data_IF_898574182914
#
_entry.id   IF_898574182914
#
_cell.length_a   1.000
_cell.length_b   1.000
_cell.length_c   1.000
_cell.angle_alpha   90.00
_cell.angle_beta   90.00
_cell.angle_gamma   90.00
#
_symmetry.space_group_name_H-M   'P 1'
#
loop_
_entity.id
_entity.type
_entity.pdbx_description
1 polymer ?
#
# COMPACT_ATOMS: atom_id res chain seq x y z
N UNK A 1 1.74 7.34 -13.63
CA UNK A 1 2.26 7.87 -12.60
C UNK A 1 3.32 8.69 -12.12
N UNK A 2 4.42 7.94 -11.72
CA UNK A 2 5.99 7.99 -11.36
C UNK A 2 6.66 8.58 -12.16
N UNK A 3 6.17 8.72 -13.44
CA UNK A 3 6.51 9.23 -15.01
C UNK A 3 5.93 11.03 -15.14
N UNK A 4 4.37 10.70 -14.55
CA UNK A 4 3.69 11.58 -14.66
C UNK A 4 4.11 13.20 -13.86
N UNK A 5 4.91 12.98 -12.49
CA UNK A 5 5.23 13.35 -11.47
C UNK A 5 7.07 13.72 -11.58
N UNK A 6 7.29 13.20 -12.72
CA UNK A 6 8.67 13.15 -13.30
C UNK A 6 9.79 12.50 -12.68
N UNK A 7 9.08 11.60 -12.27
CA UNK A 7 10.15 10.20 -11.56
C UNK A 7 10.74 8.97 -12.03
N UNK A 8 11.49 9.13 -12.88
CA UNK A 8 11.24 7.85 -13.46
C UNK A 8 12.13 6.40 -12.75
N UNK A 9 11.32 5.72 -12.83
CA UNK A 9 11.46 4.22 -12.18
C UNK A 9 12.62 3.43 -13.15
N UNK A 10 13.69 3.22 -12.78
CA UNK A 10 14.07 2.09 -13.51
C UNK A 10 14.04 0.50 -13.36
N UNK A 11 14.04 -0.47 -14.23
CA UNK A 11 14.22 -2.10 -13.38
C UNK A 11 15.45 -2.34 -12.36
N UNK A 12 15.78 -1.81 -12.05
CA UNK A 12 16.86 -1.84 -11.17
C UNK A 12 15.81 -1.36 -9.66
N UNK A 13 14.91 -0.96 -9.85
CA UNK A 13 14.12 0.04 -8.90
C UNK A 13 13.23 -1.42 -8.66
N UNK A 14 12.88 -2.42 -9.67
CA UNK A 14 11.54 -3.05 -9.41
C UNK A 14 12.72 -4.52 -9.41
N UNK A 15 13.44 -4.73 -9.55
CA UNK A 15 14.82 -5.83 -8.84
C UNK A 15 14.81 -5.42 -7.34
N UNK A 16 14.89 -4.32 -7.06
CA UNK A 16 15.65 -4.13 -5.49
C UNK A 16 14.13 -4.39 -4.54
N UNK A 17 12.84 -4.16 -5.16
CA UNK A 17 11.51 -4.59 -4.50
C UNK A 17 11.34 -6.10 -4.52
N UNK A 18 11.70 -6.77 -5.54
CA UNK A 18 11.45 -8.12 -5.18
C UNK A 18 12.94 -9.05 -4.56
N UNK A 19 14.29 -8.16 -4.10
CA UNK A 19 15.36 -8.86 -3.65
C UNK A 19 14.92 -8.36 -2.06
N UNK A 20 13.74 -7.06 -1.80
CA UNK A 20 13.48 -6.48 -0.31
C UNK A 20 12.87 -7.57 -0.01
N UNK A 21 11.70 -8.20 -0.96
CA UNK A 21 10.30 -9.07 -0.39
C UNK A 21 11.19 -10.77 0.18
N UNK A 22 11.94 -10.84 -0.70
CA UNK A 22 12.75 -11.89 -0.62
C UNK A 22 13.43 -12.18 1.06
N UNK A 23 14.42 -10.82 1.44
CA UNK A 23 15.09 -10.97 2.41
C UNK A 23 14.20 -10.95 3.52
N UNK A 24 12.63 -10.17 3.18
CA UNK A 24 11.89 -10.23 4.47
C UNK A 24 11.17 -10.84 4.46
N UNK A 25 10.86 -12.15 3.67
CA UNK A 25 9.35 -13.12 3.56
C UNK A 25 8.97 -13.89 4.51
N UNK A 26 9.88 -13.81 6.19
CA UNK A 26 9.68 -14.73 7.28
C UNK A 26 9.35 -13.34 7.74
N UNK A 27 9.73 -12.04 7.77
CA UNK A 27 8.90 -11.38 8.52
C UNK A 27 7.89 -10.59 7.68
N UNK A 28 6.57 -10.49 9.41
CA UNK A 28 5.14 -9.99 9.13
C UNK A 28 5.38 -8.25 8.30
N UNK A 29 4.97 -8.56 7.46
CA UNK A 29 4.78 -6.41 7.19
C UNK A 29 4.22 -5.56 8.77
N UNK A 30 4.71 -4.68 8.94
CA UNK A 30 4.21 -3.63 10.00
C UNK A 30 3.05 -3.45 9.90
N UNK A 31 1.85 -2.91 8.63
CA UNK A 31 0.53 -3.19 8.44
C UNK A 31 -0.13 -4.51 9.28
N UNK A 32 -0.06 -5.66 8.30
CA UNK A 32 -0.18 -6.88 9.19
C UNK A 32 -0.07 -7.39 10.67
N UNK A 33 0.77 -6.68 11.43
CA UNK A 33 1.04 -6.38 12.85
C UNK A 33 0.13 -5.86 13.44
N UNK A 34 0.05 -4.62 13.04
CA UNK A 34 -1.00 -3.21 13.15
C UNK A 34 -2.62 -3.89 13.29
N UNK A 35 -3.00 -4.23 12.31
CA UNK A 35 -4.42 -4.96 11.84
C UNK A 35 -4.51 -6.26 12.87
N UNK A 36 -3.80 -6.86 13.29
CA UNK A 36 -3.44 -8.17 14.34
C UNK A 36 -3.53 -7.48 15.71
N UNK A 37 -3.32 -6.46 16.13
CA UNK A 37 -3.14 -5.48 17.55
C UNK A 37 -4.74 -4.56 17.09
N UNK A 38 -5.20 -4.26 16.10
CA UNK A 38 -6.22 -3.43 16.28
C UNK A 38 -5.39 -2.55 16.26
N UNK A 39 -4.83 -1.33 15.79
CA UNK A 39 -3.90 -0.44 15.81
C UNK A 39 -4.22 0.11 14.48
N UNK A 40 -4.19 1.13 14.24
CA UNK A 40 -4.39 1.70 12.72
C UNK A 40 -3.17 1.43 11.69
N UNK A 41 -3.60 1.54 10.49
CA UNK A 41 -2.40 0.75 9.43
C UNK A 41 -2.12 2.04 8.99
N UNK A 42 -0.87 2.06 8.37
CA UNK A 42 -0.43 3.11 7.65
C UNK A 42 -0.79 2.83 6.16
N UNK A 43 -1.85 2.15 5.81
CA UNK A 43 -2.53 1.95 4.46
C UNK A 43 -2.24 2.87 3.12
N UNK A 44 -2.28 4.66 4.12
CA UNK A 44 -3.07 5.66 3.34
C UNK A 44 -1.80 5.83 2.38
N UNK A 45 -0.74 4.85 2.55
CA UNK A 45 0.64 5.40 0.89
C UNK A 45 -0.62 4.87 -0.38
N UNK A 46 -1.54 3.49 -0.14
CA UNK A 46 -1.94 2.76 -1.27
C UNK A 46 -3.41 4.08 -1.47
N UNK A 47 -3.76 4.87 -1.05
CA UNK A 47 -4.50 5.59 -1.00
C UNK A 47 -4.22 7.06 -1.60
N UNK A 48 -2.89 7.41 -1.18
CA UNK A 48 -2.47 8.49 -2.13
C UNK A 48 -2.37 8.04 -3.46
N UNK A 49 -1.48 7.08 -3.96
CA UNK A 49 -1.25 6.54 -4.82
C UNK A 49 -2.74 6.36 -6.00
N UNK A 50 -3.37 5.74 -5.46
CA UNK A 50 -4.87 6.01 -5.77
C UNK A 50 -5.52 7.19 -5.89
N UNK A 51 -5.62 7.99 -5.44
CA UNK A 51 -5.94 10.06 -4.96
C UNK A 51 -5.04 10.05 -7.13
N UNK A 52 -3.41 10.14 -6.51
CA UNK A 52 -2.81 10.72 -7.17
C UNK A 52 -2.76 10.37 -9.14
N UNK A 53 -3.07 9.14 -9.20
CA UNK A 53 -3.60 8.73 -10.16
C UNK A 53 -4.78 9.41 -10.85
N UNK A 54 -5.48 9.44 -10.22
CA UNK A 54 -7.43 10.17 -10.84
C UNK A 54 -6.71 11.51 -11.02
N UNK A 55 -5.76 11.95 -10.47
CA UNK A 55 -5.32 13.61 -10.50
C UNK A 55 -4.98 13.44 -11.96
N UNK A 56 -4.26 12.27 -12.27
CA UNK A 56 -3.20 12.54 -13.54
C UNK A 56 -3.80 12.16 -14.59
N UNK A 57 -5.55 11.38 -14.63
CA UNK A 57 -6.25 11.08 -15.59
C UNK A 57 -5.61 9.22 -16.00
N UNK A 58 -5.36 9.26 -14.58
CA UNK A 58 -4.76 7.74 -14.93
C UNK A 58 -5.46 6.34 -13.62
N UNK A 59 -5.64 5.43 -14.09
CA UNK A 59 -5.98 4.72 -12.72
C UNK A 59 -4.79 4.26 -12.39
N UNK A 60 -5.11 3.72 -10.53
CA UNK A 60 -4.59 2.65 -9.97
C UNK A 60 -5.33 1.72 -9.40
N UNK A 61 -5.89 0.49 -9.86
CA UNK A 61 -7.17 0.02 -9.64
C UNK A 61 -6.68 -0.49 -8.23
N UNK A 62 -5.69 -1.31 -8.35
CA UNK A 62 -4.71 -2.26 -7.47
C UNK A 62 -4.46 -1.70 -5.82
N UNK A 63 -3.93 -0.42 -6.28
CA UNK A 63 -3.82 0.53 -4.57
C UNK A 63 -4.97 0.40 -4.09
N UNK A 64 -5.94 1.30 -5.26
CA UNK A 64 -7.31 1.38 -4.42
C UNK A 64 -8.38 0.43 -3.62
N UNK A 65 -8.13 -1.40 -4.15
CA UNK A 65 -8.75 -2.04 -3.72
C UNK A 65 -8.06 -2.51 -2.68
N UNK A 66 -6.45 -2.19 -2.27
CA UNK A 66 -5.79 -3.05 -1.40
C UNK A 66 -5.96 -1.36 -0.23
N UNK A 67 -6.38 -0.51 -0.13
CA UNK A 67 -6.49 0.43 0.49
C UNK A 67 -7.81 0.43 1.05
N UNK A 68 -9.07 -0.01 0.09
CA UNK A 68 -9.99 -0.46 0.48
C UNK A 68 -10.35 -1.67 1.68
N UNK A 69 -9.83 -2.92 1.27
CA UNK A 69 -9.39 -4.05 1.83
C UNK A 69 -9.13 -3.32 3.48
N UNK A 70 -7.48 -2.72 3.62
CA UNK A 70 -7.06 -3.06 4.66
C UNK A 70 -7.84 -1.76 5.69
N UNK A 71 -8.82 -0.83 4.98
CA UNK A 71 -9.50 0.20 5.61
C UNK A 71 -10.78 -0.65 6.34
N UNK A 72 -11.32 -1.41 5.62
CA UNK A 72 -12.70 -2.68 5.81
C UNK A 72 -12.16 -3.65 7.10
N UNK A 73 -10.67 -3.92 7.09
CA UNK A 73 -10.31 -5.15 8.17
C UNK A 73 -10.01 -3.99 9.21
N UNK A 74 -9.62 -2.96 9.49
CA UNK A 74 -9.50 -2.09 10.56
C UNK A 74 -10.69 -2.02 11.24
N UNK A 75 -11.53 -1.24 10.21
CA UNK A 75 -13.20 -1.10 10.83
C UNK A 75 -13.76 -2.78 11.89
N UNK A 76 -13.27 -3.79 10.94
CA UNK A 76 -13.82 -4.72 11.55
C UNK A 76 -13.70 -5.11 13.21
N UNK A 77 -12.08 -5.38 13.26
CA UNK A 77 -11.17 -5.44 14.22
C UNK A 77 -11.11 -3.89 15.53
N UNK A 78 -11.78 -3.32 14.99
CA UNK A 78 -12.17 -2.38 16.16
C UNK A 78 -13.29 -2.34 16.90
N UNK A 79 -13.72 -3.07 18.20
CA UNK A 79 -14.61 -3.62 18.80
C UNK A 79 -15.66 -2.12 18.56
N UNK A 80 -16.40 -1.75 18.54
CA UNK A 80 -17.56 -0.51 18.10
C UNK A 80 -17.51 -0.53 19.70
N UNK A 81 -17.45 1.45 20.22
CA UNK A 81 -17.16 1.94 21.42
C UNK A 81 -18.37 2.54 21.71
#
# INVERSE_FOLDING_TARGET
MAAAEGVTLLDADLERVFASTEKTRANTNAMLQDLRRGAATEIDANGAVARLAEQHGLSAPTHAAVARLVAASEKLGRPES
#
